data_IF_879020161940
#
_entry.id   IF_879020161940
#
_cell.length_a   1.000
_cell.length_b   1.000
_cell.length_c   1.000
_cell.angle_alpha   90.00
_cell.angle_beta   90.00
_cell.angle_gamma   90.00
#
_symmetry.space_group_name_H-M   'P 1'
#
loop_
_entity.id
_entity.type
_entity.pdbx_description
1 polymer ?
#
# COMPACT_ATOMS: atom_id res chain seq x y z
N UNK A 1 -25.10 -28.20 -0.02
CA UNK A 1 -24.10 -28.27 0.18
C UNK A 1 -23.59 -28.36 2.03
N UNK A 2 -23.31 -29.59 2.78
CA UNK A 2 -23.11 -29.05 4.05
C UNK A 2 -21.79 -28.11 4.55
N UNK A 3 -22.52 -27.58 6.00
CA UNK A 3 -21.50 -26.77 6.17
C UNK A 3 -19.95 -27.19 6.50
N UNK A 4 -19.51 -28.36 6.48
CA UNK A 4 -18.57 -28.65 6.75
C UNK A 4 -17.88 -28.30 4.80
N UNK A 5 -18.03 -28.78 4.00
CA UNK A 5 -17.70 -28.74 2.56
C UNK A 5 -17.89 -27.15 2.31
N UNK A 6 -18.19 -26.11 2.43
CA UNK A 6 -18.46 -24.96 2.44
C UNK A 6 -16.89 -24.36 3.13
N UNK A 7 -16.90 -24.82 4.44
CA UNK A 7 -15.65 -24.57 5.26
C UNK A 7 -14.20 -24.90 4.81
N UNK A 8 -14.21 -26.40 4.02
CA UNK A 8 -13.54 -27.27 3.22
C UNK A 8 -13.02 -26.16 2.21
N UNK A 9 -14.28 -25.85 1.32
CA UNK A 9 -13.99 -25.03 0.07
C UNK A 9 -13.01 -23.41 0.15
N UNK A 10 -13.56 -22.83 1.03
CA UNK A 10 -12.80 -21.94 1.66
C UNK A 10 -11.52 -22.24 2.11
N UNK A 11 -11.43 -23.05 3.02
CA UNK A 11 -9.75 -23.21 3.27
C UNK A 11 -9.16 -23.75 2.07
N UNK A 12 -9.57 -24.38 1.07
CA UNK A 12 -8.94 -24.59 -0.19
C UNK A 12 -8.37 -23.43 -1.54
N UNK A 13 -9.61 -22.75 -1.10
CA UNK A 13 -9.36 -21.13 -1.94
C UNK A 13 -8.44 -20.51 -0.88
N UNK A 14 -8.13 -20.32 0.38
CA UNK A 14 -7.00 -19.83 1.47
C UNK A 14 -5.76 -19.71 1.46
N UNK A 15 -6.05 -21.30 0.86
CA UNK A 15 -3.79 -22.13 0.60
C UNK A 15 -4.42 -22.09 -0.82
N UNK A 16 -4.47 -22.43 -1.55
CA UNK A 16 -4.20 -22.02 -2.75
C UNK A 16 -3.13 -21.28 -3.19
N UNK A 17 -2.42 -21.69 -4.43
CA UNK A 17 -1.47 -20.88 -5.47
C UNK A 17 -1.66 -20.76 -6.73
N UNK A 18 -2.06 -19.00 -6.87
CA UNK A 18 -2.24 -18.92 -8.19
C UNK A 18 -1.47 -18.91 -9.28
N UNK A 19 -1.40 -19.11 -10.13
CA UNK A 19 -0.82 -19.04 -11.22
C UNK A 19 -0.64 -17.18 -11.38
N UNK A 20 0.51 -16.84 -11.61
CA UNK A 20 1.01 -15.39 -11.78
C UNK A 20 1.65 -15.28 -13.05
N UNK A 21 0.94 -14.51 -14.13
CA UNK A 21 1.35 -14.12 -15.01
C UNK A 21 3.03 -12.93 -14.97
N UNK A 22 2.84 -12.60 -13.84
CA UNK A 22 4.57 -11.77 -13.20
C UNK A 22 5.58 -12.48 -13.57
N UNK A 23 6.40 -11.59 -14.33
CA UNK A 23 8.21 -12.48 -14.38
C UNK A 23 8.74 -12.07 -13.74
N UNK A 24 9.30 -13.31 -13.11
CA UNK A 24 10.40 -12.95 -11.66
C UNK A 24 11.24 -11.99 -11.61
N UNK A 25 11.29 -11.20 -12.81
CA UNK A 25 12.45 -9.70 -12.57
C UNK A 25 11.84 -8.74 -12.36
N UNK A 26 10.64 -8.51 -12.36
CA UNK A 26 9.62 -7.50 -11.40
C UNK A 26 9.86 -7.38 -10.13
N UNK A 27 9.81 -8.79 -9.21
CA UNK A 27 10.35 -8.82 -7.73
C UNK A 27 11.88 -8.25 -7.44
N UNK A 28 12.68 -8.79 -8.53
CA UNK A 28 13.84 -8.42 -8.60
C UNK A 28 14.69 -7.31 -8.80
N UNK A 29 13.79 -6.62 -10.10
CA UNK A 29 14.51 -4.96 -9.88
C UNK A 29 13.96 -3.99 -8.94
N UNK A 30 12.35 -4.64 -8.20
CA UNK A 30 12.01 -3.91 -6.84
C UNK A 30 13.05 -4.24 -5.68
N UNK A 31 13.41 -5.25 -5.48
CA UNK A 31 14.17 -5.39 -4.06
C UNK A 31 15.57 -4.47 -4.79
N UNK A 32 15.66 -4.93 -5.94
CA UNK A 32 17.44 -4.24 -6.29
C UNK A 32 17.15 -2.80 -5.38
N UNK A 33 16.49 -1.75 -6.15
CA UNK A 33 15.91 -0.58 -6.29
C UNK A 33 15.60 -0.13 -4.50
N UNK A 34 15.21 -1.00 -3.87
CA UNK A 34 15.24 -0.76 -2.62
C UNK A 34 16.89 -0.90 -1.79
N UNK A 35 17.71 -1.92 -2.41
CA UNK A 35 18.59 -2.12 -1.94
C UNK A 35 19.74 -1.16 -2.47
N UNK A 36 19.73 -0.51 -3.39
CA UNK A 36 20.44 0.58 -4.18
C UNK A 36 19.92 2.18 -2.75
N UNK A 37 18.95 2.00 -2.58
CA UNK A 37 18.40 3.04 -1.72
C UNK A 37 19.12 2.66 -0.24
N UNK A 38 19.05 1.74 0.36
CA UNK A 38 19.67 1.72 1.31
C UNK A 38 21.05 1.42 1.48
N UNK A 39 21.69 0.94 0.39
CA UNK A 39 22.93 0.99 0.47
C UNK A 39 23.57 2.74 -0.09
N UNK A 40 23.07 3.21 -0.39
CA UNK A 40 23.20 5.06 -0.47
C UNK A 40 23.44 5.14 0.82
N UNK A 41 22.13 5.08 1.82
CA UNK A 41 21.86 5.34 2.92
C UNK A 41 23.11 5.41 3.98
N UNK A 42 23.60 3.73 3.60
CA UNK A 42 24.35 3.80 4.54
C UNK A 42 25.76 4.33 4.22
N UNK A 43 25.79 4.13 2.80
CA UNK A 43 27.41 4.55 2.26
C UNK A 43 27.40 6.58 2.80
N UNK A 44 26.43 6.94 3.07
CA UNK A 44 26.46 8.10 3.77
C UNK A 44 26.27 8.14 5.20
N UNK A 45 26.38 7.16 5.92
CA UNK A 45 26.01 6.74 7.61
C UNK A 45 24.86 7.24 7.98
N UNK A 46 23.86 7.35 7.18
CA UNK A 46 22.29 7.88 7.61
C UNK A 46 21.00 6.75 6.97
N UNK A 47 21.10 5.21 7.83
CA UNK A 47 19.87 4.38 7.41
C UNK A 47 18.64 5.18 7.52
N UNK A 48 18.44 5.47 8.26
CA UNK A 48 17.10 6.31 8.96
C UNK A 48 16.69 6.76 7.81
N UNK A 49 17.29 7.69 6.92
CA UNK A 49 16.98 8.25 5.60
C UNK A 49 16.60 7.99 4.53
N UNK A 50 17.38 6.55 4.26
CA UNK A 50 16.94 5.26 3.23
C UNK A 50 15.69 4.60 3.65
N UNK A 51 15.45 4.53 4.83
CA UNK A 51 14.23 3.99 5.08
C UNK A 51 13.28 5.08 4.92
N UNK A 52 13.04 6.25 4.85
CA UNK A 52 12.09 7.41 4.47
C UNK A 52 12.09 7.03 2.83
N UNK A 53 13.38 7.10 2.31
CA UNK A 53 13.65 7.09 0.72
C UNK A 53 12.77 6.08 0.23
N UNK A 54 12.80 5.03 0.63
CA UNK A 54 12.24 4.00 0.03
C UNK A 54 10.62 4.02 0.03
N UNK A 55 9.81 4.97 0.51
CA UNK A 55 8.13 5.40 0.28
C UNK A 55 8.37 5.48 -1.31
N UNK A 56 9.21 6.07 -1.91
CA UNK A 56 9.62 7.08 -2.85
C UNK A 56 9.88 5.47 -3.55
N UNK A 57 10.89 4.79 -3.42
CA UNK A 57 11.18 3.46 -4.15
C UNK A 57 9.48 2.15 -4.74
N UNK A 58 8.86 2.55 -3.73
CA UNK A 58 7.59 1.66 -3.97
C UNK A 58 6.90 2.25 -5.48
N UNK A 59 7.38 3.35 -5.96
CA UNK A 59 6.68 3.63 -7.45
C UNK A 59 7.23 2.86 -8.16
N UNK A 60 8.32 2.12 -8.46
CA UNK A 60 8.51 0.99 -9.50
C UNK A 60 7.50 -0.03 -9.11
N UNK A 61 6.31 -0.77 -8.20
CA UNK A 61 5.32 -1.39 -8.72
C UNK A 61 4.57 -0.84 -9.19
N UNK A 62 4.24 0.15 -9.93
CA UNK A 62 3.02 0.64 -10.87
C UNK A 62 3.99 0.65 -12.11
N UNK A 63 4.74 -0.47 -12.93
CA UNK A 63 5.43 -0.60 -14.01
C UNK A 63 4.34 -1.65 -14.77
N UNK A 64 3.25 -0.97 -15.46
CA UNK A 64 2.35 -1.76 -16.55
C UNK A 64 3.53 -2.57 -17.45
N UNK A 65 2.21 -3.69 -18.02
CA UNK A 65 2.98 -4.40 -19.01
C UNK A 65 2.90 -3.89 -20.42
N UNK A 66 2.49 -2.48 -20.29
CA UNK A 66 2.52 -1.67 -21.45
C UNK A 66 3.74 -1.84 -22.99
N UNK A 67 3.87 -0.64 -23.74
CA UNK A 67 4.85 0.28 -24.34
C UNK A 67 5.98 0.84 -23.67
N UNK A 68 7.06 0.84 -23.51
CA UNK A 68 8.04 1.67 -22.74
C UNK A 68 7.85 3.15 -22.37
N UNK A 69 7.24 3.64 -23.33
CA UNK A 69 6.91 5.11 -23.31
C UNK A 69 5.62 5.23 -22.24
N UNK A 70 4.94 4.37 -22.20
CA UNK A 70 3.92 4.22 -21.73
C UNK A 70 3.86 3.58 -19.74
N UNK A 71 4.89 3.28 -20.17
CA UNK A 71 5.63 2.52 -19.03
C UNK A 71 6.18 3.86 -18.31
N UNK A 72 6.93 4.44 -18.59
CA UNK A 72 7.44 5.15 -17.81
C UNK A 72 6.78 6.58 -17.80
N UNK A 73 5.82 7.03 -18.63
CA UNK A 73 4.49 7.93 -17.77
C UNK A 73 3.75 7.93 -16.65
N UNK A 74 3.42 6.20 -16.58
CA UNK A 74 2.64 5.83 -16.02
C UNK A 74 3.68 6.18 -14.24
N UNK A 75 4.86 5.47 -14.42
CA UNK A 75 5.47 5.25 -13.04
C UNK A 75 6.14 6.88 -12.93
N UNK A 76 6.25 7.87 -13.91
CA UNK A 76 6.74 8.99 -13.46
C UNK A 76 5.35 9.92 -12.75
N UNK A 77 4.40 9.27 -13.65
CA UNK A 77 2.87 9.61 -12.50
C UNK A 77 2.86 9.69 -10.97
N UNK A 78 2.78 8.09 -11.10
CA UNK A 78 2.57 7.42 -9.54
C UNK A 78 3.62 7.95 -8.48
N UNK A 79 4.86 7.98 -9.64
CA UNK A 79 5.62 8.83 -8.58
C UNK A 79 5.78 9.90 -7.86
N UNK A 80 5.00 10.67 -9.03
CA UNK A 80 4.88 12.14 -8.22
C UNK A 80 3.98 12.17 -7.40
N UNK A 81 2.77 11.15 -7.48
CA UNK A 81 1.66 11.36 -6.70
C UNK A 81 1.79 10.66 -5.16
N UNK A 82 3.01 9.66 -4.99
CA UNK A 82 3.37 8.93 -4.16
C UNK A 82 4.14 10.34 -2.89
N UNK A 83 5.48 11.35 -4.15
CA UNK A 83 5.98 12.19 -2.95
C UNK A 83 4.88 13.29 -3.18
N UNK A 84 3.99 13.48 -3.57
CA UNK A 84 2.85 14.89 -3.41
C UNK A 84 1.98 14.15 -1.78
N UNK A 85 1.49 13.27 -1.75
CA UNK A 85 0.92 12.37 -0.95
C UNK A 85 1.31 12.02 0.61
N UNK A 86 3.34 12.23 0.39
CA UNK A 86 3.87 12.17 1.63
C UNK A 86 3.44 13.49 1.90
N UNK A 87 3.94 14.26 1.30
CA UNK A 87 3.92 16.02 1.47
C UNK A 87 2.74 16.12 1.76
N UNK A 88 1.14 15.94 1.47
CA UNK A 88 -0.13 16.42 1.96
C UNK A 88 0.17 15.67 3.32
N UNK A 89 0.65 14.78 3.77
CA UNK A 89 0.71 13.70 4.77
C UNK A 89 1.30 14.46 6.23
N UNK A 90 2.34 14.82 5.57
CA UNK A 90 3.33 15.64 6.64
C UNK A 90 2.39 17.01 6.47
N UNK A 91 2.24 17.90 5.73
CA UNK A 91 1.60 18.91 6.15
C UNK A 91 -0.18 18.75 7.20
N UNK A 92 -0.63 17.60 7.58
CA UNK A 92 -1.54 17.17 9.06
C UNK A 92 -0.69 17.58 10.27
N UNK A 93 0.72 17.87 10.44
CA UNK A 93 1.31 17.87 11.15
C UNK A 93 0.52 19.52 11.51
N UNK A 94 0.50 20.59 10.46
CA UNK A 94 -0.01 21.93 11.36
C UNK A 94 -1.35 21.80 11.57
N UNK A 95 -1.85 20.26 11.79
CA UNK A 95 -3.47 20.55 12.14
C UNK A 95 -3.75 19.79 13.77
N UNK A 96 -4.75 19.89 14.53
CA UNK A 96 -4.53 19.48 15.78
C UNK A 96 -4.78 17.60 15.40
N UNK A 97 -5.01 16.78 16.30
CA UNK A 97 -4.71 15.53 15.76
C UNK A 97 -5.89 14.85 15.35
N UNK A 98 -6.70 15.41 16.01
CA UNK A 98 -7.84 14.72 15.84
C UNK A 98 -8.51 15.33 14.50
N UNK A 99 -8.34 16.10 13.67
CA UNK A 99 -8.39 16.20 12.35
C UNK A 99 -7.79 15.74 11.32
N UNK A 100 -6.29 15.17 11.60
CA UNK A 100 -5.27 14.90 10.56
C UNK A 100 -6.34 13.69 9.88
N UNK A 101 -7.77 13.06 10.24
CA UNK A 101 -7.80 12.15 9.28
C UNK A 101 -9.02 13.16 7.98
N UNK A 102 -9.25 14.07 8.21
CA UNK A 102 -9.82 14.62 7.16
C UNK A 102 -8.98 15.15 5.40
N UNK A 103 -7.98 15.65 5.97
CA UNK A 103 -6.67 15.64 5.04
C UNK A 103 -6.17 13.83 4.48
N UNK A 104 -5.89 13.33 5.22
CA UNK A 104 -5.85 12.29 5.06
C UNK A 104 -6.80 11.28 3.96
N UNK A 105 -8.43 11.29 4.57
CA UNK A 105 -9.74 10.38 3.66
C UNK A 105 -9.73 11.41 2.20
N UNK A 106 -9.57 13.04 2.18
CA UNK A 106 -9.18 13.74 0.98
C UNK A 106 -8.77 13.29 0.26
N UNK A 107 -7.11 12.67 0.48
CA UNK A 107 -6.19 12.52 -0.50
C UNK A 107 -6.61 11.10 -0.60
N UNK A 108 -7.02 9.85 0.12
CA UNK A 108 -7.57 8.79 -0.13
C UNK A 108 -8.40 8.61 -1.34
N UNK A 109 -9.54 9.72 -1.29
CA UNK A 109 -10.27 9.88 -2.18
C UNK A 109 -10.20 10.64 -3.59
N UNK A 110 -8.82 11.31 -3.68
CA UNK A 110 -8.60 11.66 -4.55
C UNK A 110 -7.70 11.03 -5.44
N UNK A 111 -6.71 10.12 -5.01
CA UNK A 111 -5.75 8.81 -5.19
C UNK A 111 -6.61 8.07 -5.97
N UNK A 112 -7.74 7.53 -5.30
CA UNK A 112 -8.62 6.54 -5.85
C UNK A 112 -9.85 6.97 -7.20
N UNK A 113 -10.21 8.32 -6.91
CA UNK A 113 -10.23 8.29 -8.26
C UNK A 113 -9.87 8.66 -10.04
N UNK A 114 -8.36 9.38 -9.42
CA UNK A 114 -7.55 8.95 -10.49
C UNK A 114 -6.81 8.03 -10.81
N UNK A 115 -6.26 6.93 -10.08
CA UNK A 115 -6.26 5.57 -10.32
C UNK A 115 -7.28 4.83 -10.89
N UNK A 116 -8.85 5.10 -10.72
CA UNK A 116 -9.83 4.36 -11.37
C UNK A 116 -9.99 5.24 -12.88
N UNK A 117 -9.95 6.08 -12.81
CA UNK A 117 -10.29 7.17 -14.08
C UNK A 117 -9.03 6.58 -15.27
N UNK A 118 -7.65 6.15 -14.73
CA UNK A 118 -6.86 5.97 -15.81
C UNK A 118 -6.79 4.77 -15.80
N UNK A 119 -7.21 3.86 -15.63
CA UNK A 119 -7.69 1.94 -15.05
C UNK A 119 -5.99 1.88 -15.18
N UNK A 120 -5.36 2.19 -13.98
CA UNK A 120 -4.08 2.28 -13.46
C UNK A 120 -4.23 0.39 -12.42
N UNK A 121 -3.92 -0.47 -12.60
CA UNK A 121 -3.72 -1.90 -12.55
C UNK A 121 -3.53 -1.97 -11.10
N UNK A 122 -3.43 -3.14 -10.27
CA UNK A 122 -2.38 -2.82 -8.76
C UNK A 122 -1.19 -2.22 -8.90
N UNK A 123 -0.56 -1.45 -7.76
CA UNK A 123 -1.17 -1.90 -6.74
C UNK A 123 -2.17 -0.77 -6.36
N UNK A 124 -2.71 -0.42 -7.23
CA UNK A 124 -4.14 0.77 -7.10
C UNK A 124 -3.65 2.03 -6.72
N UNK A 125 -4.29 2.89 -5.54
CA UNK A 125 -4.35 4.09 -5.07
C UNK A 125 -3.44 3.65 -3.45
N UNK A 126 -3.11 2.21 -3.09
CA UNK A 126 -2.57 1.50 -2.03
C UNK A 126 -1.39 2.39 -1.49
N UNK A 127 -0.53 2.65 -2.18
CA UNK A 127 0.60 3.19 -1.66
C UNK A 127 0.59 4.71 -1.23
N UNK A 128 -0.24 4.84 -2.13
CA UNK A 128 -0.52 6.72 -2.11
C UNK A 128 -1.30 7.14 -0.74
N UNK A 129 -1.86 6.20 -0.47
CA UNK A 129 -2.73 6.53 0.92
C UNK A 129 -1.70 5.94 2.05
N UNK A 130 -0.54 4.88 1.91
CA UNK A 130 0.62 4.38 2.62
C UNK A 130 1.63 5.52 2.71
N UNK A 131 1.62 6.52 1.61
CA UNK A 131 2.73 7.43 1.60
C UNK A 131 2.48 8.51 2.91
N UNK A 132 1.32 8.80 2.59
CA UNK A 132 0.23 10.23 3.28
C UNK A 132 0.31 9.82 4.56
N UNK A 133 0.13 8.39 5.16
CA UNK A 133 -0.10 8.39 5.88
C UNK A 133 1.12 8.29 7.23
N UNK A 134 2.28 7.59 6.20
CA UNK A 134 3.28 7.92 6.88
C UNK A 134 4.35 9.15 7.11
N UNK A 135 3.92 9.71 6.23
CA UNK A 135 3.64 11.72 6.20
C UNK A 135 3.33 11.98 7.45
N UNK A 136 2.26 11.53 7.33
CA UNK A 136 1.12 12.65 8.83
C UNK A 136 1.37 12.04 10.21
N UNK A 137 2.16 10.83 10.24
CA UNK A 137 2.78 10.14 11.36
C UNK A 137 4.34 10.27 11.56
N UNK A 138 4.98 10.64 11.04
CA UNK A 138 6.52 11.33 11.11
C UNK A 138 6.85 11.70 12.22
N UNK A 139 7.71 11.03 12.84
CA UNK A 139 8.00 11.62 14.35
C UNK A 139 9.37 13.46 13.93
N UNK A 140 9.64 13.79 12.73
CA UNK A 140 10.47 14.71 12.74
C UNK A 140 9.49 16.31 12.64
N UNK A 141 10.30 17.23 12.78
CA UNK A 141 10.20 17.92 13.04
C UNK A 141 10.24 18.98 12.06
N UNK A 142 9.06 20.20 12.36
CA UNK A 142 8.59 21.47 11.13
C UNK A 142 10.05 21.57 10.30
N UNK A 143 11.12 21.58 10.33
CA UNK A 143 11.95 22.11 9.92
C UNK A 143 12.34 20.87 9.05
N UNK A 144 12.69 19.87 8.80
CA UNK A 144 12.73 18.82 8.27
C UNK A 144 11.79 18.21 7.32
N UNK A 145 10.97 18.67 7.30
CA UNK A 145 9.73 18.39 6.15
C UNK A 145 10.26 18.36 5.01
N UNK A 146 10.44 19.53 4.37
CA UNK A 146 11.03 19.48 2.88
C UNK A 146 12.60 18.73 2.44
N UNK A 147 13.28 18.00 3.65
CA UNK A 147 14.51 17.17 3.76
C UNK A 147 13.72 15.99 3.46
N UNK A 148 12.52 15.63 3.89
CA UNK A 148 12.17 14.64 3.97
C UNK A 148 11.45 14.34 3.00
N UNK A 149 10.83 14.79 2.41
CA UNK A 149 10.09 14.67 0.86
C UNK A 149 10.88 14.88 0.00
N UNK A 150 12.40 15.63 0.09
CA UNK A 150 13.57 15.27 -0.84
C UNK A 150 14.12 13.88 -0.97
N UNK A 151 13.96 13.08 0.44
CA UNK A 151 14.78 11.76 -0.05
C UNK A 151 13.28 11.19 -0.47
N UNK A 152 12.34 11.26 -0.16
CA UNK A 152 11.22 10.09 -1.34
C UNK A 152 11.45 10.55 -2.42
N UNK A 153 11.37 11.77 -2.87
CA UNK A 153 11.78 11.92 -4.43
C UNK A 153 12.94 11.49 -4.95
N UNK A 154 13.96 11.04 -4.36
CA UNK A 154 15.34 10.80 -4.35
C UNK A 154 14.86 9.03 -4.61
N UNK A 155 14.08 8.70 -3.51
CA UNK A 155 13.62 7.40 -3.62
C UNK A 155 12.96 6.68 -5.01
N UNK A 156 11.81 8.01 -5.24
CA UNK A 156 10.59 7.52 -6.70
C UNK A 156 11.64 8.00 -7.89
N UNK A 157 13.27 8.66 -8.01
CA UNK A 157 13.90 8.73 -8.60
C UNK A 157 15.00 7.29 -9.24
N UNK A 158 15.18 6.98 -7.62
CA UNK A 158 15.97 5.53 -8.49
C UNK A 158 14.67 4.64 -8.87
N UNK A 159 13.52 4.31 -8.30
CA UNK A 159 12.64 3.49 -8.79
C UNK A 159 12.37 3.91 -10.45
N UNK A 160 12.35 5.28 -10.89
CA UNK A 160 12.27 5.47 -12.10
C UNK A 160 13.29 5.06 -12.54
N UNK A 161 14.62 5.22 -12.34
CA UNK A 161 15.91 4.42 -13.04
C UNK A 161 15.33 2.82 -13.29
N UNK A 162 15.04 2.38 -12.48
CA UNK A 162 14.73 1.00 -12.35
C UNK A 162 13.77 0.20 -13.17
N UNK A 163 12.78 1.25 -12.90
CA UNK A 163 11.49 0.85 -14.33
C UNK A 163 12.37 0.79 -15.52
N UNK A 164 13.21 1.87 -16.10
CA UNK A 164 13.39 1.93 -17.03
C UNK A 164 14.33 0.62 -17.62
N UNK A 165 15.71 0.54 -16.78
CA UNK A 165 16.38 -0.55 -16.82
C UNK A 165 15.65 -1.77 -16.53
N UNK A 166 14.65 -2.00 -15.84
CA UNK A 166 13.20 -3.36 -15.63
C UNK A 166 13.03 -3.46 -17.54
N UNK A 167 12.33 -2.30 -17.72
CA UNK A 167 11.83 -2.33 -19.11
C UNK A 167 12.97 -2.70 -20.42
N UNK A 168 13.97 -1.86 -20.34
CA UNK A 168 15.14 -2.85 -21.26
C UNK A 168 15.24 -3.62 -21.18
N UNK A 169 15.30 -4.23 -20.04
CA UNK A 169 15.87 -5.90 -19.45
C UNK A 169 15.03 -7.17 -20.23
N UNK A 170 13.78 -6.54 -19.65
CA UNK A 170 12.11 -7.62 -19.87
C UNK A 170 12.46 -7.07 -21.54
N UNK A 171 11.90 -6.22 -22.55
CA UNK A 171 11.29 -6.21 -23.61
C UNK A 171 12.46 -6.38 -24.85
N UNK A 172 13.91 -6.04 -24.78
CA UNK A 172 15.06 -6.40 -25.46
C UNK A 172 16.02 -7.36 -25.52
N UNK A 173 16.26 -7.67 -23.87
CA UNK A 173 17.02 -8.91 -23.51
C UNK A 173 16.26 -10.01 -23.46
N UNK A 174 15.14 -10.21 -22.35
CA UNK A 174 14.75 -11.45 -22.29
C UNK A 174 13.42 -11.97 -23.44
N UNK A 175 13.30 -11.02 -23.91
CA UNK A 175 11.64 -10.99 -24.94
C UNK A 175 10.32 -12.04 -24.71
N UNK A 176 10.54 -12.01 -22.64
CA UNK A 176 9.75 -12.99 -22.18
C UNK A 176 8.10 -12.13 -22.07
N UNK A 177 7.98 -10.57 -22.20
CA UNK A 177 7.29 -10.11 -22.33
C UNK A 177 7.21 -8.93 -23.36
N UNK A 178 6.30 -9.68 -24.39
CA UNK A 178 6.12 -8.37 -25.11
C UNK A 178 5.33 -7.25 -24.88
N UNK A 179 5.41 -6.06 -24.67
CA UNK A 179 4.58 -5.12 -24.62
C UNK A 179 3.12 -5.52 -25.23
N UNK A 180 2.35 -5.05 -23.97
CA UNK A 180 0.52 -5.43 -24.08
C UNK A 180 -0.01 -4.23 -24.52
N UNK A 181 -1.21 -4.41 -25.48
CA UNK A 181 -1.25 -3.22 -25.91
C UNK A 181 -2.35 -2.37 -24.60
N UNK A 182 -2.15 -0.71 -24.84
CA UNK A 182 -2.45 -0.04 -24.14
C UNK A 182 -3.97 -0.36 -23.59
N UNK A 183 -4.49 -0.48 -22.33
CA UNK A 183 -5.79 -0.68 -22.16
C UNK A 183 -6.94 0.44 -22.35
N UNK A 184 -7.71 0.30 -23.43
CA UNK A 184 -8.63 1.58 -23.80
C UNK A 184 -9.01 2.26 -22.31
N UNK A 185 -9.57 3.31 -22.57
CA UNK A 185 -9.88 4.12 -21.29
C UNK A 185 -11.77 3.74 -20.96
N UNK A 186 -11.61 2.75 -20.19
CA UNK A 186 -12.94 2.12 -19.39
C UNK A 186 -13.90 3.44 -18.63
N UNK A 187 -14.72 4.14 -19.35
CA UNK A 187 -15.50 4.99 -19.04
C UNK A 187 -16.57 4.67 -18.39
N UNK A 188 -16.47 4.30 -16.99
CA UNK A 188 -17.26 3.49 -16.32
C UNK A 188 -18.45 4.77 -15.42
N UNK A 189 -18.34 5.84 -16.03
CA UNK A 189 -19.50 6.84 -15.60
C UNK A 189 -19.00 7.52 -14.34
N UNK A 190 -18.32 8.90 -14.51
CA UNK A 190 -17.94 10.15 -13.25
C UNK A 190 -18.28 9.48 -12.26
N UNK A 191 -19.93 9.47 -12.12
CA UNK A 191 -20.95 9.09 -10.97
C UNK A 191 -20.17 8.10 -10.28
N UNK A 192 -20.15 6.68 -10.63
CA UNK A 192 -19.90 5.54 -9.95
C UNK A 192 -18.32 5.31 -9.45
N UNK A 193 -17.28 5.82 -10.38
CA UNK A 193 -16.17 6.24 -9.68
C UNK A 193 -15.79 7.25 -8.94
N UNK A 194 -16.97 8.37 -8.94
CA UNK A 194 -16.97 9.72 -7.08
C UNK A 194 -17.03 8.33 -6.40
N UNK A 195 -18.83 8.28 -6.28
CA UNK A 195 -19.24 7.41 -5.34
C UNK A 195 -17.99 6.66 -4.65
N UNK A 196 -17.48 5.51 -5.46
CA UNK A 196 -16.59 4.24 -4.99
C UNK A 196 -15.41 5.24 -4.23
N UNK A 197 -14.99 6.18 -4.83
CA UNK A 197 -13.96 6.85 -4.62
C UNK A 197 -14.45 7.51 -2.72
N UNK A 198 -15.26 8.17 -2.74
CA UNK A 198 -16.00 8.93 -1.52
C UNK A 198 -16.29 7.58 -1.06
N UNK A 199 -16.76 6.27 -1.05
CA UNK A 199 -16.53 5.14 0.10
C UNK A 199 -15.66 5.06 0.74
N UNK A 200 -14.51 4.93 -0.16
CA UNK A 200 -13.24 4.72 0.17
C UNK A 200 -12.73 5.86 1.19
N UNK A 201 -12.78 7.12 0.27
CA UNK A 201 -11.59 7.96 1.60
C UNK A 201 -12.54 8.20 2.78
N UNK A 202 -14.03 7.67 3.01
CA UNK A 202 -14.66 8.03 4.51
C UNK A 202 -13.84 6.99 5.12
N UNK A 203 -13.99 5.79 4.46
CA UNK A 203 -13.68 4.65 5.74
C UNK A 203 -12.29 4.74 6.18
N UNK A 204 -11.47 5.13 5.26
CA UNK A 204 -9.83 5.36 5.19
C UNK A 204 -9.65 6.54 6.64
N UNK A 205 -10.92 8.00 6.25
CA UNK A 205 -10.95 8.41 7.41
C UNK A 205 -11.48 8.42 8.50
N UNK A 206 -11.91 7.28 8.49
CA UNK A 206 -12.52 7.15 9.79
C UNK A 206 -11.66 6.16 10.32
N UNK A 207 -11.04 4.85 9.90
CA UNK A 207 -9.86 3.97 10.35
C UNK A 207 -9.53 5.01 11.19
N UNK A 208 -8.77 6.24 10.45
CA UNK A 208 -7.72 7.32 11.57
C UNK A 208 -8.35 7.49 12.90
N UNK A 209 -9.51 7.83 12.33
CA UNK A 209 -10.39 8.54 13.60
C UNK A 209 -10.51 7.64 14.53
N UNK A 210 -11.16 6.47 14.19
CA UNK A 210 -11.34 5.65 15.35
C UNK A 210 -9.80 5.26 15.68
N UNK A 211 -8.68 4.79 15.58
CA UNK A 211 -7.41 5.07 15.60
C UNK A 211 -7.11 6.04 16.66
N UNK A 212 -7.23 7.22 16.74
CA UNK A 212 -6.93 8.46 17.50
C UNK A 212 -7.98 8.83 18.42
N UNK A 213 -8.90 8.11 18.40
CA UNK A 213 -10.11 8.03 19.42
C UNK A 213 -9.77 7.70 20.27
N UNK A 214 -9.53 6.06 20.21
CA UNK A 214 -8.99 5.22 21.12
C UNK A 214 -7.50 4.75 21.39
N UNK A 215 -6.45 5.83 21.22
CA UNK A 215 -5.61 6.49 21.61
C UNK A 215 -4.50 5.55 21.27
N UNK A 216 -4.80 4.86 20.16
CA UNK A 216 -3.88 3.87 19.65
C UNK A 216 -2.76 4.48 19.40
N UNK A 217 -1.47 3.50 19.78
CA UNK A 217 -0.04 4.10 19.55
C UNK A 217 0.34 4.43 18.15
N UNK A 218 -0.27 3.49 17.10
CA UNK A 218 0.17 3.66 16.00
C UNK A 218 -1.11 3.57 14.98
N UNK A 219 -2.23 4.15 14.97
CA UNK A 219 -3.28 4.75 13.95
C UNK A 219 -3.38 4.51 12.70
N UNK A 220 -1.95 4.60 12.05
CA UNK A 220 -1.72 4.70 11.05
C UNK A 220 -1.90 3.20 10.59
N UNK A 221 -1.75 2.53 11.08
CA UNK A 221 -1.63 1.09 10.48
C UNK A 221 -2.57 0.44 10.34
N UNK A 222 -3.99 0.66 11.58
CA UNK A 222 -5.50 0.71 10.61
C UNK A 222 -5.92 1.14 9.30
N UNK A 223 -5.16 2.48 8.93
CA UNK A 223 -5.86 2.60 8.10
C UNK A 223 -5.11 1.81 6.40
N UNK A 224 -3.95 1.94 6.77
CA UNK A 224 -2.98 0.63 6.05
C UNK A 224 -4.04 -0.33 5.48
N UNK A 225 -4.16 -1.17 7.18
CA UNK A 225 -5.18 -2.44 6.32
C UNK A 225 -6.47 -2.37 6.21
N UNK A 226 -7.36 -1.23 6.23
CA UNK A 226 -8.70 -0.57 5.79
C UNK A 226 -7.97 -0.39 4.55
N UNK A 227 -7.03 0.32 3.92
CA UNK A 227 -6.72 0.61 2.66
C UNK A 227 -6.46 -0.94 1.84
N UNK A 228 -6.09 -2.03 2.00
CA UNK A 228 -5.15 -3.01 1.59
C UNK A 228 -6.72 -3.86 1.26
N UNK A 229 -7.50 -3.81 2.06
CA UNK A 229 -8.77 -4.85 2.21
C UNK A 229 -9.91 -4.23 1.07
N UNK A 230 -9.94 -3.41 1.38
CA UNK A 230 -10.99 -1.98 0.38
C UNK A 230 -10.47 -2.29 -1.14
N UNK A 231 -9.18 -2.67 -0.97
CA UNK A 231 -9.14 -2.45 -3.11
C UNK A 231 -9.40 -4.69 -4.02
N UNK A 232 -10.25 -5.42 -2.73
CA UNK A 232 -10.71 -6.39 -3.52
C UNK A 232 -11.53 -6.04 -4.64
N UNK A 233 -11.52 -6.68 -5.29
CA UNK A 233 -12.65 -6.51 -7.04
C UNK A 233 -14.14 -6.33 -6.45
N UNK A 234 -14.02 -7.94 -5.87
CA UNK A 234 -16.01 -8.70 -5.51
C UNK A 234 -15.64 -8.67 -3.86
N UNK A 235 -16.71 -8.86 -3.40
CA UNK A 235 -16.44 -9.21 -1.79
C UNK A 235 -16.30 -10.44 -1.38
N UNK A 236 -16.13 -11.61 -2.35
CA UNK A 236 -15.51 -12.94 -1.95
C UNK A 236 -13.88 -13.11 -1.88
N UNK A 237 -13.10 -12.11 -2.91
CA UNK A 237 -12.05 -11.62 -3.16
C UNK A 237 -11.66 -10.55 -1.88
N UNK A 238 -12.84 -9.67 -1.37
CA UNK A 238 -12.48 -9.06 0.01
C UNK A 238 -12.48 -10.03 0.86
N UNK A 239 -13.38 -11.07 1.57
CA UNK A 239 -13.07 -12.33 2.74
C UNK A 239 -11.90 -12.84 2.71
N UNK A 240 -11.38 -13.03 1.22
CA UNK A 240 -10.31 -14.47 1.09
C UNK A 240 -9.40 -13.61 1.31
N UNK A 241 -9.24 -12.16 1.04
CA UNK A 241 -8.16 -11.32 0.89
C UNK A 241 -7.81 -10.89 2.81
N UNK A 242 -8.96 -10.51 3.33
CA UNK A 242 -9.11 -10.50 4.98
C UNK A 242 -8.32 -11.83 6.22
N UNK A 243 -9.25 -12.46 5.33
CA UNK A 243 -8.64 -14.07 5.93
C UNK A 243 -7.09 -14.55 5.98
N UNK A 244 -6.52 -14.11 4.71
CA UNK A 244 -5.11 -14.21 4.52
C UNK A 244 -4.16 -13.15 5.00
N UNK A 245 -4.89 -11.69 5.18
CA UNK A 245 -4.29 -10.74 5.49
C UNK A 245 -4.02 -11.18 7.24
N UNK A 246 -4.81 -11.38 8.15
CA UNK A 246 -4.58 -11.81 9.42
C UNK A 246 -4.03 -12.70 9.26
N UNK A 247 -4.03 -13.84 9.07
CA UNK A 247 -3.26 -15.48 8.99
C UNK A 247 -1.80 -15.38 8.73
N UNK A 248 -1.89 -14.67 7.60
CA UNK A 248 -0.32 -13.96 7.07
C UNK A 248 0.36 -13.04 8.33
N UNK A 249 -0.24 -11.44 8.60
CA UNK A 249 0.40 -10.90 9.20
C UNK A 249 0.44 -11.62 11.02
N UNK A 250 0.05 -12.31 11.52
CA UNK A 250 0.11 -13.32 12.66
C UNK A 250 1.47 -13.94 12.66
N UNK A 251 1.14 -15.00 11.54
CA UNK A 251 2.50 -15.70 11.18
C UNK A 251 4.14 -14.65 11.22
N UNK A 252 3.65 -13.49 9.68
CA UNK A 252 5.08 -13.10 9.87
C UNK A 252 5.02 -11.94 10.83
N UNK A 253 4.30 -11.57 12.26
CA UNK A 253 4.34 -10.94 13.08
C UNK A 253 5.22 -11.69 14.08
N UNK A 254 5.16 -13.41 14.27
CA UNK A 254 6.26 -14.41 14.80
C UNK A 254 7.66 -14.33 13.84
N UNK A 255 7.49 -14.48 12.86
CA UNK A 255 8.51 -13.99 12.00
C UNK A 255 9.27 -12.92 12.39
N UNK A 256 9.04 -11.68 12.71
CA UNK A 256 9.40 -10.68 12.74
C UNK A 256 10.05 -10.15 14.02
N UNK A 257 9.35 -11.10 15.09
CA UNK A 257 9.65 -10.91 16.59
C UNK A 257 11.48 -11.80 16.53
N UNK A 258 11.04 -12.81 15.58
CA UNK A 258 12.51 -13.76 15.68
C UNK A 258 13.50 -12.90 15.06
N UNK A 259 13.41 -12.08 13.94
CA UNK A 259 14.13 -11.34 13.13
C UNK A 259 14.76 -10.11 14.41
N UNK A 260 13.76 -9.51 14.80
CA UNK A 260 14.27 -8.52 15.67
C UNK A 260 14.76 -8.99 17.03
N UNK A 261 15.09 -10.20 17.24
CA UNK A 261 16.26 -10.70 18.53
C UNK A 261 17.53 -10.52 17.77
N UNK A 262 17.83 -10.57 16.62
CA UNK A 262 19.10 -10.46 15.76
C UNK A 262 19.55 -9.38 15.59
N UNK A 263 20.73 -8.90 16.07
CA UNK A 263 21.61 -7.54 15.83
C UNK A 263 21.97 -8.29 14.31
N UNK A 264 21.43 -7.21 13.12
CA UNK A 264 21.97 -7.13 12.04
C UNK A 264 22.87 -6.04 12.14
N UNK A 265 24.05 -6.24 11.12
CA UNK A 265 24.66 -4.89 10.34
C UNK A 265 24.09 -4.38 9.36
N UNK A 266 24.74 -3.23 8.88
CA UNK A 266 24.47 -2.51 7.95
C UNK A 266 23.74 -3.38 6.78
N UNK A 267 24.97 -3.74 6.07
CA UNK A 267 24.91 -4.97 4.72
C UNK A 267 23.66 -5.98 5.01
N UNK A 268 24.38 -6.44 6.38
CA UNK A 268 23.21 -8.11 6.41
C UNK A 268 21.85 -7.37 6.97
N UNK A 269 21.26 -5.98 7.05
CA UNK A 269 19.87 -5.81 7.11
C UNK A 269 19.32 -5.14 5.73
N UNK A 270 20.54 -4.50 4.65
CA UNK A 270 20.09 -4.37 3.45
C UNK A 270 19.86 -5.29 2.58
N UNK A 271 20.83 -6.74 2.87
CA UNK A 271 20.52 -8.08 2.26
C UNK A 271 18.99 -8.65 2.90
N UNK A 272 18.36 -8.55 4.19
CA UNK A 272 17.47 -9.16 5.04
C UNK A 272 16.35 -8.52 4.12
N UNK A 273 16.73 -6.82 4.24
CA UNK A 273 15.59 -6.19 3.55
C UNK A 273 14.81 -6.45 2.05
N UNK A 274 15.99 -6.46 1.01
CA UNK A 274 15.83 -6.82 -0.18
C UNK A 274 15.11 -8.42 -0.37
N UNK A 275 15.63 -9.79 0.39
CA UNK A 275 15.20 -10.49 0.49
C UNK A 275 13.77 -10.56 0.85
N UNK A 276 13.09 -10.09 1.72
CA UNK A 276 12.04 -10.27 2.19
C UNK A 276 11.06 -9.33 1.20
N UNK A 277 11.43 -7.80 0.71
CA UNK A 277 10.55 -7.70 -0.66
C UNK A 277 10.71 -8.33 -1.36
N UNK A 278 11.74 -9.21 -2.10
CA UNK A 278 11.56 -9.98 -2.89
C UNK A 278 10.84 -11.16 -2.67
N UNK A 279 11.07 -11.77 -1.58
CA UNK A 279 9.83 -12.69 -1.61
C UNK A 279 8.09 -12.47 -1.79
N UNK A 280 8.17 -11.75 -0.76
CA UNK A 280 6.90 -11.05 -0.82
C UNK A 280 6.09 -10.34 -1.93
N UNK A 281 6.77 -10.04 -2.72
CA UNK A 281 6.39 -9.23 -4.15
C UNK A 281 6.51 -10.44 -4.97
N UNK A 282 7.53 -11.36 -4.79
CA UNK A 282 7.06 -12.82 -5.69
C UNK A 282 5.64 -13.58 -5.30
N UNK A 283 5.21 -14.01 -3.86
CA UNK A 283 4.14 -14.07 -3.79
C UNK A 283 3.14 -13.59 -3.68
N UNK A 284 2.97 -11.91 -3.34
CA UNK A 284 1.91 -11.21 -3.56
C UNK A 284 0.26 -11.56 -4.75
N UNK A 285 1.25 -11.71 -5.83
CA UNK A 285 0.24 -12.26 -6.78
C UNK A 285 -0.35 -13.93 -6.58
N UNK A 286 0.38 -14.47 -6.34
CA UNK A 286 0.74 -16.31 -5.93
C UNK A 286 -0.70 -16.30 -4.76
N UNK A 287 -0.27 -15.96 -3.48
CA UNK A 287 -1.29 -16.45 -2.36
C UNK A 287 -0.57 -15.19 -1.57
N UNK A 288 -1.47 -14.17 -0.80
CA UNK A 288 -1.26 -13.34 -0.02
C UNK A 288 -1.21 -13.47 1.26
N UNK A 289 -1.61 -14.64 1.85
CA UNK A 289 -1.13 -14.64 3.05
C UNK A 289 0.44 -15.09 3.10
N UNK A 290 0.69 -15.93 2.31
CA UNK A 290 2.20 -15.99 2.21
C UNK A 290 3.02 -14.92 1.88
N UNK A 291 2.67 -14.01 1.36
CA UNK A 291 3.20 -12.68 1.05
C UNK A 291 3.14 -11.56 2.03
N UNK A 292 2.11 -11.76 3.15
CA UNK A 292 2.29 -11.12 4.23
C UNK A 292 3.11 -11.60 5.38
N UNK A 293 3.63 -12.86 5.41
CA UNK A 293 4.22 -13.35 6.57
C UNK A 293 5.85 -12.68 5.94
N UNK A 294 6.30 -12.53 4.76
CA UNK A 294 7.24 -11.64 4.63
C UNK A 294 7.39 -9.70 4.61
N UNK A 295 6.00 -9.25 4.13
CA UNK A 295 5.53 -8.15 4.45
C UNK A 295 5.49 -7.35 5.33
N UNK A 296 5.20 -8.49 6.27
CA UNK A 296 5.25 -7.63 8.07
C UNK A 296 6.42 -7.85 8.62
N UNK A 297 7.61 -8.35 8.50
CA UNK A 297 8.96 -8.02 9.39
C UNK A 297 9.46 -7.28 8.29
N UNK A 298 9.23 -7.06 6.91
CA UNK A 298 9.45 -5.96 6.29
C UNK A 298 8.83 -4.15 6.29
N UNK A 299 7.63 -4.30 6.51
CA UNK A 299 7.02 -3.54 7.00
C UNK A 299 7.04 -2.68 8.60
N UNK A 300 8.11 -3.92 9.24
CA UNK A 300 8.04 -3.63 10.87
C UNK A 300 9.34 -2.68 10.70
N UNK A 301 10.90 -3.06 10.11
CA UNK A 301 11.74 -2.77 10.27
C UNK A 301 11.79 -1.11 9.27
N UNK A 302 10.42 -1.44 8.44
CA UNK A 302 10.61 0.33 8.10
C UNK A 302 9.72 1.35 8.99
N UNK A 303 8.84 0.85 9.49
CA UNK A 303 8.57 1.74 10.69
C UNK A 303 9.46 1.57 11.90
N UNK A 304 9.92 0.97 12.28
CA UNK A 304 10.85 0.66 13.92
C UNK A 304 11.97 1.97 13.41
N UNK A 305 12.30 1.49 12.51
CA UNK A 305 13.56 2.64 12.14
C UNK A 305 13.43 3.64 11.82
N UNK A 306 12.47 4.26 11.49
CA UNK A 306 11.86 5.61 11.07
C UNK A 306 11.77 6.31 12.60
N UNK A 307 11.01 5.07 13.58
CA UNK A 307 11.11 5.42 15.16
C UNK A 307 11.98 5.33 16.18
N UNK A 308 13.03 4.70 16.05
CA UNK A 308 14.26 4.71 16.46
C UNK A 308 13.96 3.73 17.86
N UNK A 309 13.67 2.69 17.49
CA UNK A 309 14.14 1.44 18.30
C UNK A 309 13.77 1.42 19.76
N UNK A 310 12.96 2.31 20.51
CA UNK A 310 12.87 2.40 21.78
C UNK A 310 11.70 2.15 22.58
N UNK A 311 10.96 0.68 22.20
CA UNK A 311 10.02 0.09 22.86
C UNK A 311 10.47 -1.49 22.70
N UNK A 312 9.41 -2.29 23.75
CA UNK A 312 9.52 -2.99 24.23
C UNK A 312 8.84 -4.38 22.97
N UNK A 313 9.79 -5.03 21.96
CA UNK A 313 9.02 -5.79 21.00
C UNK A 313 7.97 -6.62 20.99
N UNK A 314 7.61 -6.40 22.48
CA UNK A 314 6.64 -7.95 22.72
C UNK A 314 4.86 -6.60 22.82
N UNK A 315 5.29 -5.25 23.29
CA UNK A 315 4.00 -4.66 22.67
C UNK A 315 3.46 -4.11 21.50
N UNK A 316 5.05 -3.77 20.88
CA UNK A 316 4.92 -3.90 19.43
C UNK A 316 3.99 -4.70 18.63
N UNK A 317 4.57 -6.07 18.99
CA UNK A 317 3.63 -7.27 18.27
C UNK A 317 1.65 -7.53 17.98
N UNK A 318 1.38 -7.08 19.67
CA UNK A 318 0.11 -7.30 20.14
C UNK A 318 -0.39 -6.10 19.59
N UNK A 319 0.24 -4.75 19.18
CA UNK A 319 -0.28 -3.52 19.08
C UNK A 319 -0.75 -4.15 17.55
N UNK A 320 0.35 -4.10 16.49
CA UNK A 320 0.20 -4.99 15.57
C UNK A 320 -0.96 -5.76 15.30
N UNK A 321 -1.40 -6.42 15.43
CA UNK A 321 -1.75 -7.63 14.86
C UNK A 321 -3.49 -6.47 15.50
N UNK A 322 -3.93 -5.92 16.80
CA UNK A 322 -4.92 -5.49 16.95
C UNK A 322 -5.12 -4.43 15.78
N UNK A 323 -4.22 -3.65 15.23
CA UNK A 323 -4.85 -2.21 14.28
C UNK A 323 -4.88 -3.66 12.90
N UNK A 324 -4.40 -4.34 12.42
CA UNK A 324 -4.74 -5.20 11.30
C UNK A 324 -5.95 -5.50 11.59
N UNK A 325 -6.61 -6.37 12.48
CA UNK A 325 -7.77 -6.71 12.62
C UNK A 325 -8.65 -5.58 12.66
N UNK A 326 -8.48 -4.23 13.19
CA UNK A 326 -9.45 -3.27 13.54
C UNK A 326 -9.50 -2.86 11.86
N UNK A 327 -8.30 -3.04 11.05
CA UNK A 327 -8.32 -2.14 9.97
C UNK A 327 -9.15 -3.34 8.97
N UNK A 328 -8.96 -4.31 9.22
CA UNK A 328 -9.44 -5.51 8.19
C UNK A 328 -11.28 -5.23 8.12
N UNK A 329 -11.35 -5.65 9.60
CA UNK A 329 -12.77 -5.28 9.93
C UNK A 329 -13.59 -3.93 9.27
N UNK A 330 -13.31 -2.80 9.22
CA UNK A 330 -13.43 -1.37 8.70
C UNK A 330 -13.23 -1.87 7.13
N UNK A 331 -12.33 -2.06 6.61
CA UNK A 331 -12.05 -2.48 5.30
C UNK A 331 -13.29 -3.16 4.60
N UNK A 332 -13.69 -4.41 5.29
CA UNK A 332 -14.61 -5.43 4.51
C UNK A 332 -16.03 -4.25 4.90
N UNK A 333 -16.04 -3.83 5.68
CA UNK A 333 -17.27 -2.71 6.07
C UNK A 333 -17.22 -1.93 5.09
N UNK A 334 -16.58 -1.22 4.38
CA UNK A 334 -15.89 -0.60 3.38
C UNK A 334 -16.64 -1.37 2.25
N UNK A 335 -15.85 -2.44 1.66
CA UNK A 335 -16.15 -3.34 1.04
C UNK A 335 -17.57 -3.63 0.80
N UNK A 336 -18.13 -3.99 1.40
CA UNK A 336 -20.15 -4.36 1.57
C UNK A 336 -20.98 -3.00 1.48
N UNK A 337 -20.08 -1.70 1.83
CA UNK A 337 -21.09 -0.90 1.23
C UNK A 337 -20.80 -0.67 -0.51
N UNK A 338 -19.69 -0.45 -0.69
CA UNK A 338 -19.38 -0.80 -2.31
C UNK A 338 -19.96 -1.87 -3.13
N UNK A 339 -20.10 -2.91 -2.27
CA UNK A 339 -20.04 -4.03 -3.77
C UNK A 339 -21.54 -4.89 -3.55
N UNK A 340 -22.52 -3.93 -2.35
CA UNK A 340 -24.07 -4.25 -1.94
C UNK A 340 -25.07 -3.43 -2.94
N UNK A 341 -25.61 -3.67 -3.60
CA UNK A 341 -25.90 -2.46 -4.29
C UNK A 341 -27.04 -1.35 -3.89
N UNK A 342 -28.06 -2.10 -2.42
CA UNK A 342 -28.66 -1.53 -2.15
C UNK A 342 -28.58 -0.30 -0.57
N UNK A 343 -26.60 -0.50 -0.18
CA UNK A 343 -25.98 0.54 0.16
C UNK A 343 -25.64 1.57 -0.16
N UNK A 344 -24.87 0.90 -1.55
CA UNK A 344 -24.41 2.11 -2.36
C UNK A 344 -25.40 2.94 -2.88
N UNK A 345 -26.70 2.91 -3.49
CA UNK A 345 -27.77 3.14 -3.79
C UNK A 345 -28.03 4.41 -2.65
N UNK A 346 -27.94 4.10 -1.67
CA UNK A 346 -28.46 5.33 -0.34
C UNK A 346 -26.91 6.03 -0.42
N UNK A 347 -25.96 5.66 -0.37
CA UNK A 347 -24.67 6.73 -0.65
C UNK A 347 -24.09 7.21 -1.46
N UNK A 348 -25.30 6.80 -3.00
CA UNK A 348 -25.41 7.44 -4.12
C UNK A 348 -26.33 8.84 -3.77
N UNK A 349 -27.58 8.25 -3.66
CA UNK A 349 -28.63 9.65 -2.93
C UNK A 349 -28.35 10.33 -2.32
N UNK A 350 -27.37 10.36 -0.91
CA UNK A 350 -26.66 11.04 0.08
C UNK A 350 -25.66 11.72 -1.15
N UNK A 351 -24.63 11.29 -1.42
CA UNK A 351 -23.80 12.32 -2.18
C UNK A 351 -23.95 13.24 -3.33
N UNK A 352 -25.35 12.76 -3.79
CA UNK A 352 -26.00 13.74 -4.85
C UNK A 352 -27.01 14.64 -4.20
N UNK A 353 -27.27 14.73 -2.96
CA UNK A 353 -27.79 15.53 -2.44
C UNK A 353 -26.86 16.64 -1.57
N UNK A 354 -25.68 16.48 -1.43
CA UNK A 354 -24.65 16.87 -0.58
C UNK A 354 -24.21 18.13 -1.32
N UNK A 355 -23.63 17.44 -2.34
CA UNK A 355 -23.01 18.08 -3.73
C UNK A 355 -23.75 18.48 -4.49
N UNK A 356 -25.12 18.49 -4.73
CA UNK A 356 -26.39 19.07 -5.85
C UNK A 356 -25.37 19.00 -7.10
N UNK A 357 -25.28 17.09 -7.27
CA UNK A 357 -25.44 17.35 -8.70
C UNK A 357 -26.08 16.82 -9.13
N UNK A 358 -26.79 17.65 -10.04
CA UNK A 358 -28.20 18.02 -11.05
C UNK A 358 -27.87 16.95 -12.08
N UNK A 359 -28.87 15.54 -12.31
CA UNK A 359 -29.40 14.90 -12.80
C UNK A 359 -29.28 15.60 -14.31
N UNK A 360 -28.29 15.45 -15.45
CA UNK A 360 -28.70 16.03 -16.71
C UNK A 360 -29.59 14.47 -17.16
N UNK A 361 -30.65 14.92 -17.16
CA UNK A 361 -31.76 13.65 -17.79
C UNK A 361 -31.57 13.18 -19.19
#
# INVERSE_FOLDING_TARGET
MNKIEILKQHFKEIAKLNSSEQVWQMPFFAALGVGIVLGLSVFFGKLNYGLIAMIGALSFLYVPSTPLYHRMAVVMCCSFGIVSSFFLGILTHFLPAIFAFIPIGIMAMGSSILIRYYNIGAPGYFFFVFSCVLGAYSPFEAKDFIFLVGLVFLGAMVANLMALLYSIVVIYGFKNALPSEIPPREYIGFDAVFVDSLIMGSFVAFSIFIGTFLELERSYRIAISCTAIMQGVTLNSIWIKQIQRIIGTALGVCFAWWLLSKQFHDIELILLMMSLFFIGQFLVNRNYALAMIFFTPYATYLSEAANFMSENADKLILARLIDVVIGSILGLLGGFVIYKPYLRVHFERIAKYIFRIKQKA
#
